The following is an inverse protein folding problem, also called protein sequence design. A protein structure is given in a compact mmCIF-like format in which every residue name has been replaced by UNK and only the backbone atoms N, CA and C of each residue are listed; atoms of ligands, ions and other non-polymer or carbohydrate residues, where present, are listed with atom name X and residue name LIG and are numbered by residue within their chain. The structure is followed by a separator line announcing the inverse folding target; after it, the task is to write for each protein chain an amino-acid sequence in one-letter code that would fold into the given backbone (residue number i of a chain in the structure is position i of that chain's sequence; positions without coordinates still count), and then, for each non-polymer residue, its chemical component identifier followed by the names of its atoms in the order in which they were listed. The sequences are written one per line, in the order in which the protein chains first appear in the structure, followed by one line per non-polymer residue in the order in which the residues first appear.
data_IF_600053990749
#
_entry.id   IF_600053990749
#
_cell.length_a   1.000
_cell.length_b   1.000
_cell.length_c   1.000
_cell.angle_alpha   90.00
_cell.angle_beta   90.00
_cell.angle_gamma   90.00
#
_symmetry.space_group_name_H-M   'P 1'
#
loop_
_entity.id
_entity.type
_entity.pdbx_description
1 polymer ?
#
# COMPACT_ATOMS: atom_id res chain seq x y z
N UNK A 1 25.86 21.11 -25.03
CA UNK A 1 24.50 20.17 -24.63
C UNK A 1 24.57 18.74 -23.38
N UNK A 2 23.82 19.49 -21.79
CA UNK A 2 23.45 18.53 -20.88
C UNK A 2 22.64 17.21 -21.42
N UNK A 3 22.46 16.19 -22.05
CA UNK A 3 21.38 15.39 -22.16
C UNK A 3 21.13 15.01 -20.74
N UNK A 4 20.49 15.77 -19.90
CA UNK A 4 19.40 15.19 -18.40
C UNK A 4 18.96 13.84 -18.74
N UNK A 5 19.65 12.92 -18.23
CA UNK A 5 19.18 11.65 -18.64
C UNK A 5 18.24 11.86 -18.09
N UNK A 6 16.67 11.63 -18.35
CA UNK A 6 15.81 11.68 -17.22
C UNK A 6 15.78 10.03 -16.94
N UNK A 7 16.18 10.09 -15.83
CA UNK A 7 16.03 8.76 -14.73
C UNK A 7 14.86 8.24 -15.09
N UNK A 8 14.65 7.25 -15.39
CA UNK A 8 13.62 6.32 -15.16
C UNK A 8 12.89 6.14 -13.77
N UNK A 9 11.80 6.10 -14.00
CA UNK A 9 11.39 5.67 -12.34
C UNK A 9 12.20 4.75 -11.81
N UNK A 10 12.61 4.60 -10.54
CA UNK A 10 13.68 4.05 -9.61
C UNK A 10 12.50 2.39 -9.39
N UNK A 11 11.85 2.13 -9.76
CA UNK A 11 11.17 0.73 -10.30
C UNK A 11 11.60 -0.37 -10.31
N UNK A 12 13.71 -0.18 -9.94
CA UNK A 12 14.23 -2.27 -10.09
C UNK A 12 15.38 -1.82 -9.09
N UNK A 13 15.24 -1.56 -8.04
CA UNK A 13 16.60 -1.34 -7.26
C UNK A 13 16.25 -3.10 -6.64
N UNK A 14 17.10 -3.93 -6.84
CA UNK A 14 17.12 -5.25 -6.37
C UNK A 14 17.47 -5.08 -4.90
N UNK A 15 17.85 -4.36 -4.70
CA UNK A 15 18.45 -4.28 -2.78
C UNK A 15 16.94 -3.26 -2.13
N UNK A 16 16.31 -3.11 -2.64
CA UNK A 16 14.73 -2.87 -2.03
C UNK A 16 14.01 -3.78 -2.04
N UNK A 17 13.84 -3.93 -0.15
CA UNK A 17 13.18 -5.35 0.17
C UNK A 17 12.04 -4.44 0.75
N UNK A 18 11.08 -4.37 -0.11
CA UNK A 18 9.73 -4.42 0.64
C UNK A 18 9.39 -4.92 1.36
N UNK A 19 8.61 -4.10 2.87
CA UNK A 19 7.32 -5.01 4.15
C UNK A 19 6.51 -4.84 3.34
N UNK A 20 5.42 -5.60 3.24
CA UNK A 20 3.56 -5.58 2.68
C UNK A 20 2.92 -6.68 3.97
N UNK A 21 1.75 -5.68 4.12
CA UNK A 21 0.83 -6.95 4.90
C UNK A 21 0.31 -7.44 3.73
N UNK A 22 -0.08 -8.65 4.53
CA UNK A 22 -0.65 -9.71 3.89
C UNK A 22 -1.92 -10.11 4.49
N UNK A 23 -2.83 -10.47 4.36
CA UNK A 23 -4.47 -10.85 5.38
C UNK A 23 -4.97 -11.73 4.50
N UNK A 24 -4.78 -13.13 4.77
CA UNK A 24 -5.81 -14.15 4.87
C UNK A 24 -6.99 -14.00 5.37
N UNK A 25 -8.09 -13.84 4.72
CA UNK A 25 -9.48 -13.16 4.90
C UNK A 25 -10.75 -14.95 5.54
N UNK A 26 -11.65 -14.01 6.26
CA UNK A 26 -12.00 -15.41 7.08
C UNK A 26 -12.10 -16.54 5.91
N UNK A 27 -13.10 -16.48 5.10
CA UNK A 27 -13.48 -17.42 3.89
C UNK A 27 -12.85 -18.06 3.01
N UNK A 28 -10.89 -17.63 3.35
CA UNK A 28 -10.07 -18.75 2.56
C UNK A 28 -9.30 -18.92 3.84
N UNK A 29 -9.45 -18.70 4.85
CA UNK A 29 -8.52 -18.83 6.33
C UNK A 29 -7.95 -20.23 6.45
N UNK A 30 -8.83 -21.55 6.33
CA UNK A 30 -8.18 -22.19 6.38
C UNK A 30 -7.18 -23.17 5.15
N UNK A 31 -7.44 -22.36 4.46
CA UNK A 31 -6.19 -22.75 3.27
C UNK A 31 -5.09 -21.89 3.49
N UNK A 32 -4.61 -21.56 4.50
CA UNK A 32 -3.62 -20.45 4.83
C UNK A 32 -2.10 -21.18 4.73
N UNK A 33 -2.35 -22.93 4.80
CA UNK A 33 -0.88 -23.52 5.01
C UNK A 33 -0.45 -23.26 3.37
N UNK A 34 -1.69 -23.53 2.23
CA UNK A 34 -1.09 -23.64 0.98
C UNK A 34 -0.87 -22.33 0.44
N UNK A 35 -1.34 -21.13 0.87
CA UNK A 35 -0.95 -19.80 0.77
C UNK A 35 0.18 -19.36 1.71
N UNK A 36 0.78 -19.71 2.68
CA UNK A 36 2.54 -19.53 3.37
C UNK A 36 2.97 -20.48 2.62
N UNK A 37 2.64 -21.95 2.44
CA UNK A 37 3.85 -22.50 1.13
C UNK A 37 4.00 -21.86 0.12
N UNK A 38 3.05 -21.26 -0.92
CA UNK A 38 3.09 -20.42 -2.28
C UNK A 38 3.77 -19.29 -1.43
N UNK A 39 3.76 -18.52 -1.13
CA UNK A 39 4.61 -17.36 -0.47
C UNK A 39 5.86 -17.60 -0.54
N UNK A 40 6.34 -18.41 -0.12
CA UNK A 40 7.84 -19.39 0.77
C UNK A 40 8.21 -19.38 -0.95
N UNK A 41 7.67 -20.24 -1.63
CA UNK A 41 7.57 -20.76 -3.13
C UNK A 41 8.09 -19.84 -3.93
N UNK A 42 7.31 -18.69 -3.79
CA UNK A 42 7.71 -16.98 -4.28
C UNK A 42 9.10 -16.55 -3.74
N UNK A 43 9.31 -16.61 -2.81
CA UNK A 43 10.31 -16.04 -1.90
C UNK A 43 9.95 -14.95 -1.07
N UNK A 44 8.87 -15.23 -1.05
CA UNK A 44 8.62 -14.03 0.31
C UNK A 44 9.14 -14.32 1.81
N UNK A 45 10.07 -13.84 2.07
CA UNK A 45 9.98 -13.91 4.02
C UNK A 45 9.35 -13.34 4.45
N UNK A 46 8.36 -14.86 5.51
CA UNK A 46 7.32 -14.32 6.24
C UNK A 46 7.63 -13.45 7.55
N UNK A 47 7.51 -12.40 7.75
CA UNK A 47 8.59 -11.95 9.40
C UNK A 47 7.74 -12.18 10.56
N UNK A 48 6.02 -12.14 10.57
CA UNK A 48 5.29 -12.26 11.48
C UNK A 48 4.41 -12.88 10.85
N UNK A 49 3.77 -13.51 12.14
CA UNK A 49 1.98 -14.44 11.66
C UNK A 49 1.52 -14.55 12.60
N UNK A 50 0.38 -14.00 12.89
CA UNK A 50 -1.11 -13.51 13.84
C UNK A 50 -2.25 -14.50 13.24
N UNK A 51 -3.02 -15.27 14.16
CA UNK A 51 -4.28 -15.46 13.29
C UNK A 51 -4.95 -14.02 14.60
N UNK A 52 -5.83 -13.59 14.10
CA UNK A 52 -6.41 -12.23 13.77
C UNK A 52 -8.23 -12.38 14.01
N UNK A 53 -9.30 -11.48 14.96
CA UNK A 53 -10.40 -11.51 14.20
C UNK A 53 -10.38 -9.87 14.49
N UNK A 54 -10.61 -9.67 13.81
CA UNK A 54 -11.10 -8.14 13.20
C UNK A 54 -12.48 -7.75 13.63
N UNK A 55 -12.49 -6.48 14.67
CA UNK A 55 -13.85 -5.83 14.97
C UNK A 55 -13.81 -4.86 13.96
N UNK A 56 -15.19 -4.76 13.45
CA UNK A 56 -15.15 -3.83 12.31
C UNK A 56 -14.56 -2.13 13.16
N UNK A 57 -14.82 -1.64 13.97
CA UNK A 57 -14.27 -0.33 14.47
C UNK A 57 -12.78 -0.47 14.47
N UNK A 58 -11.95 -1.95 14.59
CA UNK A 58 -10.42 -1.48 14.76
C UNK A 58 -10.20 -1.35 13.03
N UNK A 59 -10.99 -2.12 11.51
CA UNK A 59 -10.88 -2.12 10.65
C UNK A 59 -10.91 -0.42 9.86
N UNK A 60 -12.63 0.21 10.91
CA UNK A 60 -12.43 1.52 10.39
C UNK A 60 -11.50 2.69 10.90
N UNK A 61 -10.85 2.51 12.04
CA UNK A 61 -9.59 2.79 12.60
C UNK A 61 -8.47 2.24 11.61
N UNK A 62 -8.21 1.88 10.94
CA UNK A 62 -6.62 0.88 10.17
C UNK A 62 -7.62 1.90 9.07
N UNK A 63 -8.55 2.02 8.35
CA UNK A 63 -8.69 2.22 7.30
C UNK A 63 -8.95 4.07 6.57
N UNK A 64 -9.05 4.98 7.99
CA UNK A 64 -9.54 5.89 8.19
C UNK A 64 -8.65 6.99 6.99
N UNK A 65 -7.76 6.81 7.42
CA UNK A 65 -6.14 7.88 6.99
C UNK A 65 -6.05 7.23 5.72
N UNK A 66 -6.61 5.87 4.64
CA UNK A 66 -6.74 5.53 3.33
C UNK A 66 -7.37 6.21 2.72
N UNK A 67 -7.74 6.85 1.77
CA UNK A 67 -7.98 7.87 0.89
C UNK A 67 -8.35 7.59 -0.35
N UNK A 68 -7.32 6.60 -0.58
CA UNK A 68 -8.22 5.37 -2.00
C UNK A 68 -8.67 4.28 -1.95
N UNK A 69 -9.08 4.28 -0.24
CA UNK A 69 -10.01 3.01 0.02
C UNK A 69 -11.62 3.14 -0.12
N UNK A 70 -11.68 2.97 -1.62
CA UNK A 70 -13.18 1.94 -2.19
C UNK A 70 -13.63 1.08 -1.55
N UNK A 71 -14.72 1.54 -0.78
CA UNK A 71 -15.40 0.42 -0.07
C UNK A 71 -14.63 0.15 1.72
N UNK A 72 -14.60 0.85 2.29
CA UNK A 72 -14.00 0.35 3.96
C UNK A 72 -15.14 -0.49 4.31
N UNK A 73 -16.51 -0.26 4.32
CA UNK A 73 -17.64 -1.29 4.62
C UNK A 73 -17.96 -2.34 4.16
N UNK A 74 -17.38 -3.01 3.31
CA UNK A 74 -17.24 -4.11 2.06
C UNK A 74 -15.96 -5.04 3.09
N UNK A 75 -14.87 -4.14 3.02
CA UNK A 75 -13.63 -5.02 3.46
C UNK A 75 -14.06 -5.19 4.73
N UNK A 76 -14.54 -4.13 6.25
CA UNK A 76 -15.07 -4.15 7.66
C UNK A 76 -15.62 -5.78 7.88
N UNK A 77 -16.91 -5.50 6.52
CA UNK A 77 -18.06 -6.72 6.85
C UNK A 77 -16.86 -8.49 6.36
N UNK A 78 -16.52 -8.34 5.44
CA UNK A 78 -15.28 -9.47 5.20
C UNK A 78 -14.28 -9.71 6.62
N UNK A 79 -14.20 -9.14 7.02
CA UNK A 79 -12.73 -9.23 7.63
C UNK A 79 -13.26 -9.46 9.06
N UNK A 80 -14.67 -8.97 9.70
CA UNK A 80 -15.02 -9.45 10.95
C UNK A 80 -15.58 -10.64 10.87
N UNK A 81 -16.14 -11.38 9.80
CA UNK A 81 -16.72 -12.09 9.26
C UNK A 81 -15.93 -13.83 10.15
N UNK A 82 -15.08 -13.63 10.49
CA UNK A 82 -14.36 -15.06 11.02
C UNK A 82 -12.61 -14.54 11.66
N UNK A 83 -12.07 -15.97 11.68
CA UNK A 83 -10.83 -15.97 11.89
C UNK A 83 -9.94 -15.32 10.35
N UNK A 84 -9.06 -14.49 10.58
CA UNK A 84 -8.27 -13.68 9.64
C UNK A 84 -6.53 -14.22 9.93
N UNK A 85 -5.80 -14.47 9.08
CA UNK A 85 -4.28 -15.01 8.71
C UNK A 85 -3.48 -13.70 8.55
N UNK A 86 -3.47 -12.88 9.78
CA UNK A 86 -1.88 -11.48 9.57
C UNK A 86 -0.77 -12.22 9.23
N UNK A 87 -0.11 -11.43 8.37
CA UNK A 87 0.95 -11.36 7.98
C UNK A 87 1.81 -10.21 7.52
N UNK A 88 3.18 -9.96 8.03
CA UNK A 88 4.27 -9.51 7.46
C UNK A 88 5.10 -9.75 6.66
N UNK A 89 5.20 -9.32 4.82
CA UNK A 89 5.96 -10.32 4.39
C UNK A 89 6.89 -9.53 4.06
N UNK A 90 7.78 -9.93 3.41
CA UNK A 90 8.95 -9.18 2.81
C UNK A 90 9.62 -9.84 1.42
N UNK A 91 9.81 -9.03 0.48
CA UNK A 91 10.53 -9.54 -0.38
C UNK A 91 11.16 -7.90 -1.33
N UNK A 92 11.92 -8.27 -2.59
CA UNK A 92 12.35 -7.17 -3.45
C UNK A 92 11.05 -7.10 -4.38
N UNK A 93 10.64 -6.33 -4.92
CA UNK A 93 9.28 -6.23 -5.66
C UNK A 93 8.02 -6.29 -5.47
N UNK A 94 8.09 -6.08 -4.32
CA UNK A 94 6.70 -7.50 -3.30
C UNK A 94 5.57 -7.25 -3.72
N UNK A 95 5.29 -5.59 -4.32
CA UNK A 95 4.13 -5.52 -4.47
C UNK A 95 3.19 -5.79 -5.63
N UNK A 96 4.49 -6.16 -6.93
CA UNK A 96 4.15 -6.65 -8.32
C UNK A 96 4.28 -8.38 -7.94
N UNK A 97 4.99 -9.08 -7.21
CA UNK A 97 4.93 -10.21 -7.09
C UNK A 97 3.91 -10.84 -6.19
N UNK A 98 3.43 -9.97 -4.98
CA UNK A 98 2.11 -10.56 -4.24
C UNK A 98 0.55 -9.99 -5.31
N UNK A 99 0.84 -9.55 -5.97
CA UNK A 99 -0.31 -9.24 -7.02
C UNK A 99 -0.62 -10.76 -7.75
N UNK A 100 0.21 -11.64 -8.42
CA UNK A 100 0.42 -13.03 -9.19
C UNK A 100 0.27 -13.89 -8.01
N UNK A 101 0.39 -13.78 -6.92
CA UNK A 101 -0.04 -14.50 -5.82
C UNK A 101 -1.27 -14.57 -5.36
N UNK A 102 -1.85 -13.39 -5.11
CA UNK A 102 -3.02 -12.85 -4.54
C UNK A 102 -4.45 -13.21 -6.22
N UNK A 103 -3.64 -13.10 -7.34
CA UNK A 103 -4.03 -13.60 -8.43
C UNK A 103 -4.87 -15.10 -7.99
N UNK A 104 -3.70 -15.89 -7.94
CA UNK A 104 -3.63 -17.13 -8.02
C UNK A 104 -4.89 -17.32 -6.90
N UNK A 105 -4.79 -17.08 -5.68
CA UNK A 105 -5.59 -18.00 -4.47
C UNK A 105 -6.86 -17.05 -4.72
N UNK A 106 -7.16 -16.05 -5.29
CA UNK A 106 -8.28 -15.16 -5.26
C UNK A 106 -9.40 -15.98 -6.34
N UNK A 107 -8.94 -16.51 -7.78
CA UNK A 107 -9.31 -17.48 -8.08
C UNK A 107 -10.02 -18.86 -7.59
N UNK A 108 -9.65 -19.33 -6.74
CA UNK A 108 -9.55 -20.12 -6.29
C UNK A 108 -11.28 -19.81 -4.69
N UNK A 109 -10.88 -18.53 -3.98
CA UNK A 109 -11.31 -18.28 -3.27
C UNK A 109 -12.78 -18.38 -3.55
N UNK A 110 -13.11 -17.40 -4.88
CA UNK A 110 -14.21 -17.18 -5.80
C UNK A 110 -14.76 -18.57 -5.96
N UNK A 111 -14.38 -19.71 -6.28
CA UNK A 111 -14.87 -20.78 -6.38
C UNK A 111 -15.96 -21.19 -4.83
N UNK A 112 -14.87 -21.16 -3.74
CA UNK A 112 -15.87 -21.08 -2.84
C UNK A 112 -16.66 -20.58 -1.88
N UNK A 113 -16.74 -19.35 -2.12
CA UNK A 113 -17.45 -18.08 -2.00
C UNK A 113 -17.33 -16.75 -2.23
N UNK A 114 -17.45 -16.51 -3.48
CA UNK A 114 -17.98 -15.86 -4.78
C UNK A 114 -16.94 -14.19 -4.30
N UNK A 115 -16.54 -14.14 -3.31
CA UNK A 115 -15.10 -12.73 -2.49
C UNK A 115 -13.69 -13.60 -2.73
N UNK A 116 -12.80 -12.37 -2.69
CA UNK A 116 -11.33 -12.38 -2.75
C UNK A 116 -11.16 -13.09 -1.15
N UNK A 117 -10.10 -14.13 -1.43
CA UNK A 117 -9.66 -14.31 -0.37
C UNK A 117 -8.20 -14.24 0.71
N UNK A 118 -7.68 -13.00 -0.72
CA UNK A 118 -6.23 -12.31 0.07
C UNK A 118 -6.84 -10.87 -0.07
N UNK A 119 -6.40 -10.27 1.08
CA UNK A 119 -5.87 -8.65 0.79
C UNK A 119 -4.56 -8.42 1.17
N UNK A 120 -3.85 -7.56 0.22
CA UNK A 120 -2.74 -7.10 0.79
C UNK A 120 -2.41 -5.33 0.40
N UNK A 121 -1.08 -4.85 1.00
CA UNK A 121 -1.17 -3.70 0.74
C UNK A 121 -1.02 -3.16 -0.59
N UNK A 122 -1.36 -2.39 -1.33
CA UNK A 122 -1.12 -2.22 -2.68
C UNK A 122 0.02 -1.02 -3.18
N UNK A 123 0.45 -0.10 -2.30
CA UNK A 123 1.47 0.43 -2.64
C UNK A 123 2.34 1.15 -1.06
N UNK A 124 3.69 1.46 -1.59
CA UNK A 124 4.52 1.76 -0.24
C UNK A 124 3.85 2.68 0.81
N UNK A 125 2.80 3.46 0.53
CA UNK A 125 2.49 4.49 1.42
C UNK A 125 1.26 3.74 2.40
N UNK A 126 0.89 2.76 1.69
CA UNK A 126 -0.55 1.99 2.14
C UNK A 126 0.43 0.42 2.94
N UNK A 127 1.57 -0.08 2.71
CA UNK A 127 2.29 -0.62 3.12
C UNK A 127 2.65 -0.33 4.75
N UNK A 128 3.06 1.00 4.31
CA UNK A 128 3.78 1.56 5.55
C UNK A 128 2.33 1.99 6.32
N UNK A 129 1.22 2.40 6.30
CA UNK A 129 0.08 2.47 6.95
C UNK A 129 0.09 1.37 7.94
N UNK A 130 -0.96 0.51 6.88
CA UNK A 130 -0.58 -0.79 6.93
C UNK A 130 0.02 -1.61 8.29
N UNK A 131 1.24 -1.39 8.45
CA UNK A 131 2.65 -1.70 9.07
C UNK A 131 2.57 -0.73 10.64
N UNK A 132 2.43 0.65 10.03
CA UNK A 132 2.76 0.64 11.32
C UNK A 132 1.20 0.44 12.08
N UNK A 133 0.23 0.19 11.94
CA UNK A 133 -1.36 0.00 12.42
C UNK A 133 -1.15 -1.69 13.33
N UNK A 134 -0.49 -2.39 12.69
CA UNK A 134 -0.29 -3.88 13.03
C UNK A 134 1.05 -4.33 13.29
N UNK A 135 1.65 -3.88 13.20
CA UNK A 135 3.45 -4.20 13.75
C UNK A 135 3.91 -2.82 13.50
N UNK A 136 3.55 -1.76 14.41
CA UNK A 136 4.71 -0.70 14.90
C UNK A 136 5.90 -0.74 15.18
N UNK A 137 6.53 -1.95 15.85
CA UNK A 137 7.91 -2.02 16.43
C UNK A 137 8.96 -2.38 15.21
N UNK A 138 8.61 -2.57 13.80
CA UNK A 138 9.24 -2.99 12.29
C UNK A 138 9.14 -1.52 11.66
N UNK A 139 8.68 -0.29 12.41
CA UNK A 139 8.95 0.60 11.61
C UNK A 139 10.20 1.31 12.23
N UNK A 140 11.33 2.02 11.54
CA UNK A 140 12.14 2.93 12.01
C UNK A 140 11.79 4.40 11.67
N UNK A 141 11.03 5.38 12.66
CA UNK A 141 11.09 6.25 12.63
C UNK A 141 11.98 7.37 11.90
N UNK A 142 13.42 7.01 11.94
CA UNK A 142 14.38 7.56 11.08
C UNK A 142 14.68 7.61 10.03
N UNK A 143 14.46 6.06 9.61
CA UNK A 143 14.90 5.74 7.95
C UNK A 143 13.14 6.64 6.84
N UNK A 144 11.98 6.42 7.90
CA UNK A 144 10.70 7.46 7.16
C UNK A 144 11.14 9.11 7.22
N UNK A 145 11.55 9.22 7.68
CA UNK A 145 11.96 10.99 7.93
C UNK A 145 12.58 11.14 6.97
N UNK A 146 14.06 10.01 6.34
CA UNK A 146 14.43 10.74 5.59
C UNK A 146 14.13 10.08 3.96
N UNK A 147 13.07 8.65 4.43
CA UNK A 147 11.92 8.62 2.59
C UNK A 147 11.39 9.90 2.14
N UNK A 148 10.75 10.16 3.16
CA UNK A 148 9.23 10.90 3.41
C UNK A 148 10.09 12.41 2.74
N UNK A 149 11.41 12.56 2.95
CA UNK A 149 11.83 14.11 2.64
C UNK A 149 12.13 13.48 1.10
N UNK A 150 12.80 12.47 0.91
CA UNK A 150 13.14 11.70 -0.40
C UNK A 150 12.22 12.29 -1.22
N UNK A 151 11.20 11.51 -0.84
CA UNK A 151 9.88 11.35 -1.78
C UNK A 151 9.42 13.07 -2.12
N UNK A 152 9.20 13.77 -0.89
CA UNK A 152 9.17 15.17 -1.11
C UNK A 152 9.74 15.96 -1.79
N UNK A 153 11.11 15.58 -2.19
CA UNK A 153 12.17 15.97 -2.81
C UNK A 153 11.97 15.87 -4.21
N UNK A 154 11.57 14.80 -4.79
CA UNK A 154 12.14 14.44 -5.81
C UNK A 154 10.29 14.14 -6.67
N UNK A 155 9.52 14.04 -5.88
CA UNK A 155 7.88 13.70 -6.50
C UNK A 155 6.96 14.97 -6.33
N UNK A 156 7.32 15.07 -5.21
CA UNK A 156 6.17 16.51 -4.76
C UNK A 156 6.72 17.86 -5.04
N UNK A 157 7.62 18.15 -4.90
CA UNK A 157 8.26 19.24 -4.47
C UNK A 157 8.54 20.11 -5.91
N UNK A 158 9.20 19.47 -7.09
CA UNK A 158 9.24 19.90 -8.33
C UNK A 158 7.90 20.81 -9.20
N UNK A 159 6.57 20.33 -8.54
CA UNK A 159 5.62 20.45 -9.29
C UNK A 159 5.15 21.47 -8.51
N UNK A 160 5.11 21.21 -7.00
CA UNK A 160 4.27 21.92 -6.19
C UNK A 160 5.09 23.38 -5.92
N UNK A 161 6.58 23.30 -5.84
CA UNK A 161 7.54 24.48 -6.09
C UNK A 161 6.91 25.60 -7.12
N UNK A 162 6.22 25.03 -8.53
CA UNK A 162 6.15 25.15 -9.30
C UNK A 162 4.54 26.21 -9.75
N UNK A 163 3.98 25.04 -8.82
CA UNK A 163 2.35 26.02 -8.31
C UNK A 163 2.14 26.86 -7.75
N UNK A 164 2.87 26.79 -6.38
CA UNK A 164 3.18 27.73 -5.62
C UNK A 164 3.68 29.13 -6.61
N UNK A 165 4.33 29.16 -6.85
CA UNK A 165 5.35 30.25 -7.91
C UNK A 165 4.80 30.68 -8.31
N UNK A 166 3.61 29.97 -9.48
CA UNK A 166 2.13 30.44 -10.53
C UNK A 166 1.53 30.84 -9.70
N UNK A 167 0.82 30.66 -7.97
CA UNK A 167 -0.09 31.13 -7.39
C UNK A 167 0.39 32.53 -6.76
N UNK A 168 1.47 32.71 -6.32
CA UNK A 168 2.06 34.05 -5.63
C UNK A 168 1.98 35.35 -6.68
N UNK A 169 1.92 34.93 -8.04
CA UNK A 169 2.11 35.79 -9.09
C UNK A 169 0.57 35.93 -9.52
N UNK A 170 0.04 34.91 -10.11
CA UNK A 170 -1.63 34.88 -10.44
C UNK A 170 -2.52 35.46 -9.30
N UNK A 171 -2.51 35.32 -7.94
CA UNK A 171 -3.16 35.71 -7.23
C UNK A 171 -4.77 35.30 -7.18
N UNK A 172 -5.33 34.16 -7.47
CA UNK A 172 -7.04 33.77 -7.47
C UNK A 172 -7.27 34.31 -6.24
N UNK A 173 -8.44 34.25 -6.19
CA UNK A 173 -9.68 34.77 -6.03
C UNK A 173 -9.85 33.40 -4.90
N UNK A 174 -9.64 32.02 -5.25
CA UNK A 174 -9.65 31.04 -4.37
C UNK A 174 -8.51 30.47 -5.13
N UNK A 175 -7.03 30.45 -4.05
CA UNK A 175 -6.24 29.96 -3.85
C UNK A 175 -5.99 28.78 -4.02
N UNK A 176 -6.66 27.70 -3.37
CA UNK A 176 -6.78 26.09 -3.07
C UNK A 176 -6.87 25.88 -4.42
N UNK A 177 -8.11 26.14 -4.91
CA UNK A 177 -8.86 25.40 -5.58
C UNK A 177 -8.14 25.27 -7.70
N UNK A 178 -7.55 27.12 -7.52
CA UNK A 178 -7.22 27.11 -8.32
C UNK A 178 -5.34 26.26 -8.15
N UNK A 179 -4.88 26.44 -7.22
CA UNK A 179 -3.42 25.38 -6.92
C UNK A 179 -3.62 23.97 -7.39
N UNK A 180 -4.99 23.20 -6.55
CA UNK A 180 -5.55 22.31 -6.98
C UNK A 180 -5.41 21.55 -8.49
N UNK A 181 -6.48 21.92 -9.27
CA UNK A 181 -6.76 22.44 -10.73
C UNK A 181 -5.69 22.22 -11.20
N UNK A 182 -4.51 23.16 -10.80
CA UNK A 182 -2.98 23.52 -12.04
C UNK A 182 -2.28 22.19 -11.52
N UNK A 183 -2.11 21.72 -10.39
CA UNK A 183 -1.52 20.43 -9.77
C UNK A 183 -1.92 19.51 -10.50
N UNK A 184 -3.25 19.06 -10.57
CA UNK A 184 -3.73 17.72 -11.31
C UNK A 184 -3.56 18.02 -13.16
N UNK A 185 -3.16 19.34 -13.85
CA UNK A 185 -2.84 19.44 -15.17
C UNK A 185 -1.64 19.21 -15.39
N UNK A 186 -0.44 19.16 -14.58
CA UNK A 186 1.05 18.79 -14.56
C UNK A 186 1.01 17.40 -14.35
N UNK A 187 -0.10 16.64 -14.42
CA UNK A 187 -0.26 14.71 -14.30
C UNK A 187 0.18 13.99 -15.59
N UNK A 188 -0.09 14.78 -16.92
CA UNK A 188 -0.15 14.47 -18.07
C UNK A 188 1.28 14.86 -18.44
#
# INVERSE_FOLDING_TARGET
MYRSEISKPQLENPNLVDRIIVIILPNYFYEYEGVLKHLRKENFGIIEKHVKHFKADDVMEWKSADLESQDIWELSDRLSDGPCMLLLCQRANAFIEMREVARYHNVIAHRMSSNDGIYFSKTTIAAYHDTLFFFPKYIDEKAILKHAKDYLSVEVWPKLSQGLARLAVERPDNPIKWLAEHLQQMRS
#
